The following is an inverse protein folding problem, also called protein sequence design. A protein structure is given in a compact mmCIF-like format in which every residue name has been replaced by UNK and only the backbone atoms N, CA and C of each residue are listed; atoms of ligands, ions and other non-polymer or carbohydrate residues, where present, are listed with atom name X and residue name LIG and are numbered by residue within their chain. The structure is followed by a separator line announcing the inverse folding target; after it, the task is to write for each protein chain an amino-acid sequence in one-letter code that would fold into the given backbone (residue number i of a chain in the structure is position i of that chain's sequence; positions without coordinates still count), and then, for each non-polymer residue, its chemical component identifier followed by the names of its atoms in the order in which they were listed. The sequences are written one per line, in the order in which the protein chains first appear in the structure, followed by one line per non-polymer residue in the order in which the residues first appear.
data_IF_013522104714
#
_entry.id   IF_013522104714
#
_cell.length_a   1.000
_cell.length_b   1.000
_cell.length_c   1.000
_cell.angle_alpha   90.00
_cell.angle_beta   90.00
_cell.angle_gamma   90.00
#
_symmetry.space_group_name_H-M   'P 1'
#
loop_
_entity.id
_entity.type
_entity.pdbx_description
1 polymer ?
#
# COMPACT_ATOMS: atom_id res chain seq x y z
N UNK A 1 11.68 7.65 -44.23
CA UNK A 1 12.29 6.54 -44.91
C UNK A 1 11.10 5.67 -44.47
N UNK A 2 10.31 5.50 -45.05
CA UNK A 2 9.99 4.31 -46.41
C UNK A 2 9.32 3.38 -45.84
N UNK A 3 7.96 3.25 -45.69
CA UNK A 3 7.22 2.67 -46.95
C UNK A 3 7.25 1.02 -46.83
N UNK A 4 6.23 0.81 -47.14
CA UNK A 4 5.40 0.47 -48.13
C UNK A 4 4.53 -1.39 -47.63
N UNK A 5 3.49 -1.93 -47.61
CA UNK A 5 2.30 -1.67 -48.31
C UNK A 5 1.36 -2.95 -48.36
N UNK A 6 0.42 -2.40 -48.45
CA UNK A 6 -0.78 -3.08 -49.86
C UNK A 6 -0.87 -4.43 -49.64
N UNK A 7 -2.33 -4.69 -49.52
CA UNK A 7 -3.88 -4.08 -49.62
C UNK A 7 -3.98 -5.80 -50.50
N UNK A 8 -5.23 -6.59 -50.68
CA UNK A 8 -5.81 -6.96 -51.85
C UNK A 8 -6.67 -8.04 -51.56
N UNK A 9 -8.02 -7.91 -51.22
CA UNK A 9 -9.07 -7.50 -52.44
C UNK A 9 -9.40 -8.95 -52.86
N UNK A 10 -10.56 -9.63 -53.38
CA UNK A 10 -11.62 -9.55 -54.24
C UNK A 10 -11.74 -11.17 -54.19
N UNK A 11 -13.30 -11.87 -53.89
CA UNK A 11 -13.56 -11.69 -55.29
C UNK A 11 -14.87 -12.64 -54.74
N UNK A 12 -15.99 -12.52 -54.63
CA UNK A 12 -17.36 -13.46 -55.51
C UNK A 12 -16.95 -13.42 -56.69
N UNK A 13 -17.70 -14.53 -56.80
CA UNK A 13 -19.18 -14.48 -57.82
C UNK A 13 -19.76 -15.41 -57.85
N UNK A 14 -21.52 -15.08 -57.77
CA UNK A 14 -22.16 -15.78 -58.89
C UNK A 14 -22.39 -17.17 -59.54
N UNK A 15 -23.59 -17.48 -59.45
CA UNK A 15 -24.79 -16.95 -59.94
C UNK A 15 -24.89 -19.14 -61.02
N UNK A 16 -26.26 -19.20 -61.16
CA UNK A 16 -27.07 -19.34 -61.92
C UNK A 16 -28.58 -20.24 -61.61
N UNK A 17 -29.55 -19.65 -61.82
CA UNK A 17 -30.87 -20.16 -62.37
C UNK A 17 -30.66 -20.67 -63.56
N UNK A 18 -31.42 -21.74 -64.81
CA UNK A 18 -32.25 -21.52 -64.80
C UNK A 18 -33.41 -22.81 -64.61
N UNK A 19 -34.67 -21.91 -65.28
CA UNK A 19 -35.60 -22.16 -66.32
C UNK A 19 -36.00 -23.59 -66.89
N UNK A 20 -37.60 -24.02 -66.70
CA UNK A 20 -38.45 -23.97 -67.56
C UNK A 20 -38.36 -25.20 -68.32
N UNK A 21 -39.49 -25.84 -68.16
CA UNK A 21 -40.14 -27.19 -69.16
C UNK A 21 -40.82 -27.62 -68.99
N UNK A 22 -42.58 -26.93 -69.47
CA UNK A 22 -43.86 -27.94 -69.45
C UNK A 22 -43.34 -28.14 -71.64
N UNK A 23 -43.98 -28.90 -71.59
CA UNK A 23 -45.21 -28.89 -71.79
C UNK A 23 -46.04 -30.64 -72.25
N UNK A 24 -47.07 -30.63 -72.16
CA UNK A 24 -48.24 -30.86 -73.30
C UNK A 24 -48.70 -32.11 -73.30
N UNK A 25 -50.15 -32.42 -73.18
CA UNK A 25 -51.04 -33.26 -73.90
C UNK A 25 -51.50 -34.36 -73.65
N UNK A 26 -52.52 -34.96 -73.40
CA UNK A 26 -53.02 -36.18 -73.51
C UNK A 26 -54.52 -36.15 -72.90
N UNK A 27 -55.53 -35.66 -73.34
CA UNK A 27 -57.06 -36.44 -73.53
C UNK A 27 -57.25 -38.03 -74.20
N UNK A 28 -57.38 -38.52 -73.20
CA UNK A 28 -58.88 -38.63 -74.43
C UNK A 28 -60.56 -38.65 -73.75
N UNK A 29 -61.23 -38.32 -74.29
CA UNK A 29 -62.78 -38.53 -74.19
C UNK A 29 -63.17 -40.08 -74.00
N UNK A 30 -64.03 -40.59 -73.32
CA UNK A 30 -65.25 -41.57 -73.58
C UNK A 30 -66.51 -40.93 -72.54
N UNK A 31 -67.09 -41.09 -73.44
CA UNK A 31 -68.76 -40.82 -72.84
C UNK A 31 -69.49 -41.26 -71.84
N UNK A 32 -70.75 -41.53 -71.91
CA UNK A 32 -71.36 -41.47 -70.69
C UNK A 32 -72.41 -42.85 -70.52
N UNK A 33 -72.51 -43.43 -69.07
CA UNK A 33 -73.34 -44.62 -69.27
C UNK A 33 -74.05 -44.14 -68.09
N UNK A 34 -75.42 -43.94 -68.00
CA UNK A 34 -76.95 -43.82 -67.00
C UNK A 34 -76.90 -45.00 -66.17
N UNK A 35 -76.97 -44.88 -65.40
CA UNK A 35 -77.78 -45.92 -64.33
C UNK A 35 -77.62 -46.00 -62.67
N UNK A 36 -78.70 -45.34 -61.93
CA UNK A 36 -78.53 -45.62 -60.60
C UNK A 36 -79.36 -44.20 -59.56
N UNK A 37 -80.27 -43.41 -59.36
CA UNK A 37 -80.78 -42.51 -58.49
C UNK A 37 -81.40 -43.00 -57.64
N UNK A 38 -80.82 -44.08 -57.01
CA UNK A 38 -81.55 -44.31 -55.28
C UNK A 38 -80.51 -44.68 -54.75
N UNK A 39 -79.22 -44.71 -54.81
CA UNK A 39 -77.96 -44.95 -53.76
C UNK A 39 -77.31 -43.96 -53.68
N UNK A 40 -77.12 -43.12 -54.04
CA UNK A 40 -76.25 -41.86 -54.18
C UNK A 40 -77.07 -41.05 -52.91
N UNK A 41 -78.26 -41.20 -52.94
CA UNK A 41 -78.61 -39.70 -51.54
C UNK A 41 -78.68 -40.49 -50.38
N UNK A 42 -78.61 -41.83 -50.01
CA UNK A 42 -78.23 -42.59 -48.81
C UNK A 42 -76.71 -42.68 -48.30
N UNK A 43 -75.79 -42.49 -49.44
CA UNK A 43 -74.36 -42.27 -49.21
C UNK A 43 -73.92 -40.62 -48.83
N UNK A 44 -74.85 -39.56 -49.50
CA UNK A 44 -74.52 -38.56 -49.25
C UNK A 44 -74.90 -37.78 -47.73
N UNK A 45 -76.19 -38.78 -47.33
CA UNK A 45 -76.30 -38.78 -46.69
C UNK A 45 -75.68 -39.41 -45.31
N UNK A 46 -75.01 -40.34 -45.09
CA UNK A 46 -73.99 -40.59 -44.16
C UNK A 46 -72.84 -40.26 -44.40
N UNK A 47 -72.50 -39.63 -45.41
CA UNK A 47 -71.04 -38.49 -45.56
C UNK A 47 -71.44 -37.66 -44.80
N UNK A 48 -72.69 -36.77 -44.88
CA UNK A 48 -73.12 -35.85 -43.99
C UNK A 48 -73.46 -35.71 -42.81
N UNK A 49 -73.67 -37.15 -42.31
CA UNK A 49 -73.59 -37.53 -40.88
C UNK A 49 -72.03 -37.87 -40.12
N UNK A 50 -71.66 -38.09 -40.88
CA UNK A 50 -69.93 -38.17 -40.77
C UNK A 50 -69.66 -37.07 -40.56
N UNK A 51 -69.68 -36.26 -41.24
CA UNK A 51 -68.72 -34.75 -41.80
C UNK A 51 -69.56 -33.86 -40.38
N UNK A 52 -70.83 -34.18 -40.01
CA UNK A 52 -71.44 -33.75 -38.84
C UNK A 52 -70.79 -34.10 -37.54
N UNK A 53 -70.41 -35.38 -37.80
CA UNK A 53 -70.17 -36.38 -36.25
C UNK A 53 -68.48 -35.86 -36.06
N UNK A 54 -67.91 -35.82 -37.00
CA UNK A 54 -66.36 -35.41 -37.48
C UNK A 54 -66.17 -33.82 -36.48
N UNK A 55 -67.57 -33.49 -37.04
CA UNK A 55 -67.36 -31.20 -36.85
C UNK A 55 -67.69 -31.72 -35.25
N UNK A 56 -68.48 -32.16 -34.60
CA UNK A 56 -69.14 -32.13 -33.35
C UNK A 56 -67.88 -33.06 -32.55
N UNK A 57 -67.34 -33.70 -32.94
CA UNK A 57 -65.96 -34.24 -32.52
C UNK A 57 -64.65 -33.36 -32.18
N UNK A 58 -64.35 -32.75 -33.18
CA UNK A 58 -63.83 -31.49 -33.02
C UNK A 58 -64.00 -30.52 -32.21
N UNK A 59 -65.35 -29.71 -32.20
CA UNK A 59 -65.42 -28.94 -31.40
C UNK A 59 -65.45 -29.50 -29.89
N UNK A 60 -66.36 -30.47 -29.77
CA UNK A 60 -65.95 -31.15 -28.18
C UNK A 60 -64.61 -31.46 -27.79
N UNK A 61 -63.42 -31.87 -28.38
CA UNK A 61 -62.45 -31.86 -27.93
C UNK A 61 -61.42 -30.56 -28.26
N UNK A 62 -61.89 -29.40 -29.26
CA UNK A 62 -61.58 -28.32 -28.76
C UNK A 62 -62.25 -27.36 -27.28
N UNK A 63 -63.44 -28.07 -27.29
CA UNK A 63 -64.19 -27.43 -25.66
C UNK A 63 -63.42 -28.01 -24.51
N UNK A 64 -63.13 -29.54 -24.89
CA UNK A 64 -62.19 -30.27 -23.38
C UNK A 64 -61.00 -29.62 -23.80
N UNK A 65 -59.93 -29.40 -24.21
CA UNK A 65 -58.90 -28.75 -24.18
C UNK A 65 -58.73 -27.20 -24.22
N UNK A 66 -59.89 -26.28 -24.12
CA UNK A 66 -59.81 -24.86 -23.61
C UNK A 66 -60.18 -25.11 -22.58
N UNK A 67 -61.02 -26.01 -22.31
CA UNK A 67 -61.27 -26.57 -20.56
C UNK A 67 -59.99 -26.59 -19.74
N UNK A 68 -59.46 -27.42 -20.34
CA UNK A 68 -58.07 -28.11 -19.40
C UNK A 68 -57.21 -26.94 -19.75
N UNK A 69 -56.82 -25.99 -20.98
CA UNK A 69 -56.17 -25.19 -20.87
C UNK A 69 -56.52 -23.69 -19.76
N UNK A 70 -57.49 -23.91 -19.82
CA UNK A 70 -57.84 -22.64 -18.27
C UNK A 70 -57.65 -23.31 -16.94
N UNK A 71 -58.25 -24.41 -17.14
CA UNK A 71 -57.78 -25.21 -15.37
C UNK A 71 -56.03 -25.31 -14.96
N UNK A 72 -55.55 -25.55 -16.23
CA UNK A 72 -53.84 -25.48 -16.01
C UNK A 72 -53.85 -24.57 -15.68
N UNK A 73 -54.00 -23.02 -16.43
CA UNK A 73 -53.69 -21.40 -16.09
C UNK A 73 -54.02 -21.23 -14.83
N UNK A 74 -55.31 -21.83 -14.52
CA UNK A 74 -55.72 -21.06 -12.64
C UNK A 74 -54.87 -21.97 -12.17
N UNK A 75 -54.89 -23.43 -12.33
CA UNK A 75 -54.09 -23.90 -11.37
C UNK A 75 -52.26 -23.20 -11.08
N UNK A 76 -52.02 -22.56 -12.60
CA UNK A 76 -50.75 -22.10 -12.03
C UNK A 76 -50.59 -20.64 -11.56
N UNK A 77 -52.09 -20.02 -11.70
CA UNK A 77 -52.10 -18.77 -11.31
C UNK A 77 -52.28 -18.81 -9.24
N UNK A 78 -52.60 -19.96 -8.70
CA UNK A 78 -52.96 -20.27 -7.29
C UNK A 78 -51.52 -21.04 -7.29
N UNK A 79 -50.65 -21.26 -7.64
CA UNK A 79 -49.46 -21.97 -7.44
C UNK A 79 -48.27 -21.32 -6.89
N UNK A 80 -48.25 -21.38 -5.20
CA UNK A 80 -47.58 -20.57 -4.15
C UNK A 80 -46.07 -21.32 -4.69
N UNK A 81 -44.90 -20.57 -5.36
CA UNK A 81 -43.75 -21.60 -4.94
C UNK A 81 -42.93 -21.54 -3.74
N UNK A 82 -42.55 -22.56 -3.69
CA UNK A 82 -42.02 -22.69 -2.30
C UNK A 82 -40.42 -22.03 -2.46
N UNK A 83 -40.13 -21.56 -1.56
CA UNK A 83 -38.87 -20.60 -1.65
C UNK A 83 -37.72 -20.84 -0.62
N UNK A 84 -36.46 -21.47 -0.90
CA UNK A 84 -35.60 -21.10 0.57
C UNK A 84 -35.03 -19.63 0.88
N UNK A 85 -35.31 -19.54 1.97
CA UNK A 85 -34.47 -18.10 2.24
C UNK A 85 -33.36 -17.90 3.22
N UNK A 86 -32.13 -16.65 2.91
CA UNK A 86 -31.71 -16.84 4.26
C UNK A 86 -31.44 -15.15 4.45
N UNK A 87 -31.32 -15.01 5.52
CA UNK A 87 -31.25 -13.92 6.73
C UNK A 87 -30.02 -12.46 5.68
N UNK A 88 -30.28 -11.48 5.68
CA UNK A 88 -29.33 -10.88 5.17
C UNK A 88 -28.07 -10.56 6.76
N UNK A 89 -27.23 -10.73 6.64
CA UNK A 89 -26.35 -10.55 8.03
C UNK A 89 -25.34 -9.51 7.55
N UNK A 90 -25.06 -8.77 8.95
CA UNK A 90 -24.34 -7.85 8.79
C UNK A 90 -22.71 -7.94 8.89
N UNK A 91 -21.88 -7.48 7.60
CA UNK A 91 -20.28 -7.97 8.33
C UNK A 91 -19.82 -8.13 8.92
N UNK A 92 -18.53 -8.42 9.29
CA UNK A 92 -17.74 -8.42 10.34
C UNK A 92 -17.14 -6.50 10.39
N UNK A 93 -16.98 -6.21 11.76
CA UNK A 93 -16.31 -4.91 11.67
C UNK A 93 -14.85 -5.09 11.07
N UNK A 94 -14.44 -5.78 10.68
CA UNK A 94 -13.11 -5.55 10.05
C UNK A 94 -12.77 -6.04 8.82
N UNK A 95 -12.37 -5.34 7.93
CA UNK A 95 -11.80 -6.14 6.35
C UNK A 95 -10.18 -6.43 6.78
N UNK A 96 -10.46 -7.76 5.91
CA UNK A 96 -8.94 -8.26 5.61
C UNK A 96 -8.35 -8.11 4.57
N UNK A 97 -7.09 -7.50 4.63
CA UNK A 97 -6.58 -6.94 3.09
C UNK A 97 -5.38 -7.95 3.55
N UNK A 98 -5.32 -8.92 2.50
CA UNK A 98 -4.31 -9.25 1.78
C UNK A 98 -2.67 -8.44 0.91
N UNK A 99 -1.65 -8.14 1.71
CA UNK A 99 -0.60 -7.42 0.50
C UNK A 99 0.25 -8.13 0.88
N UNK A 100 1.34 -7.55 -0.12
CA UNK A 100 2.91 -7.98 -0.58
C UNK A 100 3.84 -6.78 0.39
N UNK A 101 4.53 -7.18 0.95
CA UNK A 101 5.55 -6.32 2.03
C UNK A 101 6.85 -6.85 1.72
N UNK A 102 7.61 -6.32 1.87
CA UNK A 102 9.49 -5.89 1.90
C UNK A 102 9.77 -5.98 3.40
N UNK A 103 10.34 -6.67 4.03
CA UNK A 103 11.08 -6.34 5.22
C UNK A 103 12.08 -5.47 4.88
N UNK A 104 12.76 -4.29 6.04
CA UNK A 104 13.60 -3.71 5.93
C UNK A 104 14.09 -3.02 7.32
N UNK A 105 15.29 -2.70 7.76
CA UNK A 105 15.33 -2.82 8.99
C UNK A 105 14.83 -1.21 9.41
N UNK A 106 15.22 -1.62 11.27
CA UNK A 106 14.11 -0.30 11.47
C UNK A 106 15.35 1.11 11.18
N UNK A 107 16.51 0.97 11.68
CA UNK A 107 17.53 1.71 11.08
C UNK A 107 18.49 1.03 10.32
N UNK A 108 19.16 2.17 9.39
CA UNK A 108 20.02 1.69 8.50
C UNK A 108 21.44 2.56 8.60
N UNK A 109 22.53 2.20 8.83
CA UNK A 109 23.23 3.79 8.35
C UNK A 109 24.70 3.02 7.81
N UNK A 110 24.70 3.31 6.43
CA UNK A 110 26.51 3.76 5.77
C UNK A 110 27.27 4.01 6.22
N UNK A 111 28.05 3.73 6.90
CA UNK A 111 29.45 4.31 7.53
C UNK A 111 30.48 4.68 7.03
N UNK A 112 31.09 6.39 6.79
CA UNK A 112 32.12 6.53 5.84
C UNK A 112 33.60 6.78 6.98
N UNK A 113 34.56 6.85 6.01
CA UNK A 113 35.61 7.74 7.04
C UNK A 113 35.40 9.03 7.00
N UNK A 114 35.62 9.82 8.41
CA UNK A 114 35.56 11.17 8.74
C UNK A 114 36.93 11.86 8.35
N UNK A 115 38.15 10.29 8.86
CA UNK A 115 39.67 10.94 8.80
C UNK A 115 40.29 9.93 7.70
N UNK A 116 41.08 10.90 7.55
CA UNK A 116 42.06 10.19 6.05
C UNK A 116 43.55 9.62 6.61
N UNK A 117 43.84 8.32 6.23
CA UNK A 117 44.92 7.30 7.50
C UNK A 117 44.53 6.17 7.07
N UNK A 118 45.43 5.44 7.47
CA UNK A 118 45.56 3.66 7.02
C UNK A 118 44.69 3.28 8.10
N UNK A 119 43.82 2.09 7.93
CA UNK A 119 43.21 1.40 8.74
C UNK A 119 44.12 0.47 9.58
N UNK A 120 44.46 0.48 10.89
CA UNK A 120 45.18 0.37 11.77
C UNK A 120 45.01 -0.75 12.49
N UNK A 121 43.07 -0.93 13.19
CA UNK A 121 43.08 -2.35 13.45
C UNK A 121 41.35 -2.35 13.33
N UNK A 122 40.63 -3.53 12.78
CA UNK A 122 39.44 -3.81 13.22
C UNK A 122 39.07 -4.89 13.81
N UNK A 123 37.99 -4.10 14.72
CA UNK A 123 37.30 -4.81 15.53
C UNK A 123 35.98 -5.90 15.79
N UNK A 124 35.65 -5.65 14.51
CA UNK A 124 34.27 -6.27 13.88
C UNK A 124 34.23 -6.84 12.35
N UNK A 125 33.49 -7.63 11.91
CA UNK A 125 33.63 -8.22 11.00
C UNK A 125 31.68 -8.17 10.49
N UNK A 126 31.54 -9.33 9.27
CA UNK A 126 29.96 -9.14 8.97
C UNK A 126 29.61 -9.86 9.74
N UNK A 127 28.40 -9.68 10.32
CA UNK A 127 27.23 -10.40 11.34
C UNK A 127 27.83 -10.03 12.65
N UNK A 128 29.00 -9.22 12.83
CA UNK A 128 28.92 -8.69 14.08
C UNK A 128 28.19 -8.31 14.95
N UNK A 129 27.37 -8.45 16.08
CA UNK A 129 26.42 -7.28 17.17
C UNK A 129 27.51 -6.60 17.52
N UNK A 130 27.14 -5.11 17.55
CA UNK A 130 27.87 -4.25 18.07
C UNK A 130 26.27 -3.12 18.96
N UNK A 131 27.20 -2.64 19.74
CA UNK A 131 26.20 -1.83 21.11
C UNK A 131 26.48 0.02 20.43
N UNK A 132 25.91 0.82 20.20
CA UNK A 132 26.20 2.49 20.17
C UNK A 132 27.39 2.69 20.89
N UNK A 133 28.32 3.49 20.26
CA UNK A 133 29.24 3.59 20.69
C UNK A 133 30.87 2.80 21.00
N UNK A 134 30.00 1.79 20.38
CA UNK A 134 31.18 0.47 20.05
C UNK A 134 32.32 0.49 18.96
N UNK A 135 33.26 0.81 19.16
CA UNK A 135 34.49 1.45 18.54
C UNK A 135 34.52 -0.23 17.55
N UNK A 136 34.57 0.43 16.14
CA UNK A 136 34.11 -0.94 15.08
C UNK A 136 35.82 -0.73 14.28
N UNK A 137 36.79 0.09 13.80
CA UNK A 137 37.86 0.49 13.35
C UNK A 137 38.64 1.62 14.33
N UNK A 138 39.90 1.22 14.00
CA UNK A 138 40.75 2.13 14.29
C UNK A 138 41.80 2.65 12.84
N UNK A 139 41.95 3.99 12.52
CA UNK A 139 42.32 4.73 11.38
C UNK A 139 43.63 5.34 12.29
N UNK A 140 44.86 5.12 11.84
CA UNK A 140 46.12 5.86 11.82
C UNK A 140 46.39 6.66 10.93
N UNK A 141 46.32 7.76 11.29
CA UNK A 141 46.83 9.14 10.35
C UNK A 141 48.15 10.41 11.27
N UNK A 142 49.58 9.75 11.34
CA UNK A 142 50.24 10.74 12.44
C UNK A 142 50.30 11.65 11.84
N UNK A 143 50.16 12.02 11.05
CA UNK A 143 49.80 14.03 10.55
C UNK A 143 49.30 14.44 11.31
N UNK A 144 48.13 13.89 11.53
CA UNK A 144 46.75 14.85 12.52
C UNK A 144 47.65 15.37 14.32
N UNK A 145 48.42 14.06 14.33
CA UNK A 145 49.27 13.82 15.75
C UNK A 145 50.61 14.71 15.43
N UNK A 146 51.21 14.81 14.62
CA UNK A 146 52.21 15.98 14.70
C UNK A 146 51.91 17.24 14.41
N UNK A 147 50.49 17.76 13.79
CA UNK A 147 49.76 19.20 14.17
C UNK A 147 49.19 19.47 15.12
N UNK A 148 48.75 18.37 16.06
CA UNK A 148 48.21 18.62 17.38
C UNK A 148 50.11 18.85 17.88
N UNK A 149 50.65 18.31 18.24
CA UNK A 149 51.95 18.68 18.90
C UNK A 149 52.10 20.24 19.18
N UNK A 150 52.23 20.36 17.51
CA UNK A 150 52.60 21.86 16.77
C UNK A 150 52.16 22.88 17.39
N UNK A 151 50.64 22.92 17.76
CA UNK A 151 49.61 23.28 17.69
C UNK A 151 49.62 23.94 19.39
N UNK A 152 50.06 22.93 20.06
CA UNK A 152 50.21 22.39 21.96
C UNK A 152 51.21 23.30 21.94
N UNK A 153 52.63 23.07 21.09
CA UNK A 153 53.89 24.01 21.56
C UNK A 153 53.59 25.99 20.67
N UNK A 154 52.40 26.35 19.76
CA UNK A 154 52.25 27.12 19.66
C UNK A 154 51.62 28.15 20.78
N UNK A 155 50.71 27.27 21.45
CA UNK A 155 49.44 27.59 22.71
C UNK A 155 50.69 27.72 23.41
N UNK A 156 51.51 27.08 23.77
CA UNK A 156 52.60 27.48 25.12
C UNK A 156 53.19 28.78 24.91
N UNK A 157 53.92 28.72 23.54
CA UNK A 157 54.18 30.28 23.20
C UNK A 157 53.24 31.57 23.53
N UNK A 158 52.17 31.53 22.84
CA UNK A 158 51.12 32.62 23.28
C UNK A 158 51.09 32.63 24.28
N UNK A 159 51.14 31.72 25.28
CA UNK A 159 50.40 32.03 26.78
C UNK A 159 52.18 32.72 27.20
N UNK A 160 53.20 32.44 26.76
CA UNK A 160 54.39 33.38 27.21
C UNK A 160 54.01 34.26 26.66
N UNK A 161 53.48 34.69 25.80
CA UNK A 161 53.57 36.27 24.99
C UNK A 161 52.75 37.06 26.12
N UNK A 162 51.76 36.47 26.38
CA UNK A 162 50.64 37.28 27.40
C UNK A 162 51.25 37.54 28.52
N UNK A 163 52.07 36.51 28.87
CA UNK A 163 52.77 36.87 30.69
C UNK A 163 53.61 37.94 30.57
N UNK A 164 54.50 38.00 29.35
CA UNK A 164 55.13 39.03 28.73
C UNK A 164 54.39 40.69 28.76
N UNK A 165 53.21 40.83 28.60
CA UNK A 165 52.19 41.81 27.57
C UNK A 165 51.73 42.47 28.99
N UNK A 166 51.37 40.95 30.01
CA UNK A 166 50.64 41.37 31.62
C UNK A 166 51.66 42.10 32.36
N UNK A 167 53.22 41.65 32.52
CA UNK A 167 53.97 42.46 32.95
C UNK A 167 54.45 43.66 32.63
N UNK A 168 54.24 43.99 31.66
CA UNK A 168 54.20 45.46 31.01
C UNK A 168 52.75 45.92 31.01
N UNK A 169 52.29 45.65 31.15
CA UNK A 169 51.03 45.90 31.61
C UNK A 169 50.68 46.74 33.20
N UNK A 170 51.56 45.17 34.21
CA UNK A 170 51.14 45.75 35.59
C UNK A 170 52.34 46.98 35.70
N UNK A 171 53.57 46.78 34.98
CA UNK A 171 54.42 48.32 35.24
C UNK A 171 53.61 49.54 35.08
N UNK A 172 53.28 49.61 33.64
CA UNK A 172 52.77 50.77 33.25
C UNK A 172 51.37 50.99 34.14
N UNK A 173 50.66 50.05 34.85
CA UNK A 173 49.81 50.63 36.05
C UNK A 173 50.60 51.42 37.00
N UNK A 174 51.29 50.58 37.59
CA UNK A 174 51.97 51.20 38.68
C UNK A 174 52.94 52.60 38.51
N UNK A 175 53.29 52.42 37.66
CA UNK A 175 53.63 53.87 36.88
C UNK A 175 52.50 55.23 36.76
N UNK A 176 51.44 54.83 35.96
CA UNK A 176 50.52 55.80 35.85
C UNK A 176 50.02 55.87 37.50
N UNK A 177 49.60 55.01 38.36
CA UNK A 177 49.33 55.10 38.99
C UNK A 177 49.83 56.27 40.11
N UNK A 178 51.22 56.19 39.93
CA UNK A 178 52.68 56.94 40.26
C UNK A 178 52.55 58.02 40.56
N UNK A 179 52.23 58.42 38.78
CA UNK A 179 52.56 59.82 38.24
C UNK A 179 51.34 60.75 38.70
N UNK A 180 50.13 60.13 38.48
CA UNK A 180 48.56 60.49 38.88
C UNK A 180 48.55 61.32 40.11
N UNK A 181 49.29 60.58 41.25
CA UNK A 181 49.21 60.88 42.53
C UNK A 181 50.16 62.67 43.15
N UNK A 182 51.50 62.38 41.86
CA UNK A 182 52.63 63.58 42.08
C UNK A 182 51.84 64.52 41.29
N UNK A 183 51.08 64.58 39.98
CA UNK A 183 50.55 65.24 39.48
C UNK A 183 49.50 66.34 40.12
N UNK A 184 48.71 65.24 41.01
CA UNK A 184 47.80 65.85 42.07
C UNK A 184 48.30 66.91 43.07
N UNK A 185 49.41 66.73 43.53
CA UNK A 185 50.35 67.56 44.32
C UNK A 185 51.19 68.29 43.51
N UNK A 186 51.03 68.15 42.47
CA UNK A 186 51.93 69.06 41.78
C UNK A 186 53.62 69.33 41.76
N UNK A 187 53.56 68.16 41.61
CA UNK A 187 55.34 67.62 41.89
C UNK A 187 55.30 66.70 39.90
N UNK A 188 55.08 66.25 39.06
CA UNK A 188 54.83 65.91 37.97
C UNK A 188 53.90 67.14 37.29
N UNK A 189 53.87 66.99 35.62
CA UNK A 189 53.96 67.92 34.74
C UNK A 189 52.32 67.37 33.93
N UNK A 190 51.25 67.94 33.96
CA UNK A 190 49.84 67.05 33.02
C UNK A 190 50.31 66.11 31.82
N UNK A 191 51.06 66.69 31.40
CA UNK A 191 51.72 66.43 30.42
C UNK A 191 51.97 64.61 30.79
N UNK A 192 53.07 64.83 30.98
CA UNK A 192 53.34 63.25 31.79
C UNK A 192 52.47 62.63 32.56
N UNK A 193 51.30 62.78 33.35
CA UNK A 193 50.09 62.12 33.55
C UNK A 193 49.45 61.51 32.36
N UNK A 194 49.14 62.46 31.36
CA UNK A 194 48.69 62.19 29.79
C UNK A 194 49.07 61.10 29.56
N UNK A 195 51.05 61.06 29.45
CA UNK A 195 51.57 59.78 28.70
C UNK A 195 51.50 58.75 29.71
N UNK A 196 51.49 58.88 30.64
CA UNK A 196 51.66 57.63 31.72
C UNK A 196 50.32 56.79 31.63
N UNK A 197 49.12 57.52 31.55
CA UNK A 197 47.78 57.30 31.60
C UNK A 197 47.45 56.22 30.38
N UNK A 198 47.99 57.00 28.85
CA UNK A 198 47.45 56.71 27.98
C UNK A 198 48.53 55.40 27.52
N UNK A 199 49.95 55.36 28.03
CA UNK A 199 50.68 54.20 27.96
C UNK A 199 49.57 53.06 29.11
N UNK A 200 49.50 53.23 29.79
CA UNK A 200 48.80 51.87 30.73
C UNK A 200 47.22 51.40 29.64
N UNK A 201 46.55 52.63 29.01
CA UNK A 201 45.50 52.14 28.37
C UNK A 201 46.45 51.10 27.00
N UNK A 202 47.13 51.50 26.31
CA UNK A 202 48.13 50.84 25.19
C UNK A 202 48.03 49.49 25.96
N UNK A 203 49.18 49.17 27.05
CA UNK A 203 49.29 48.24 27.56
C UNK A 203 48.23 47.31 27.86
N UNK A 204 47.16 47.76 28.42
CA UNK A 204 45.87 46.90 28.55
C UNK A 204 44.91 46.48 27.48
N UNK A 205 44.92 47.04 26.11
CA UNK A 205 44.52 46.72 25.08
C UNK A 205 45.42 45.07 24.61
N UNK A 206 46.94 45.88 24.30
CA UNK A 206 47.47 45.02 23.85
C UNK A 206 47.71 43.22 24.82
N UNK A 207 47.60 43.34 26.37
CA UNK A 207 46.93 42.27 27.19
C UNK A 207 45.50 41.59 26.46
N UNK A 208 44.47 42.64 26.01
CA UNK A 208 43.39 42.05 25.25
C UNK A 208 43.65 41.31 24.27
N UNK A 209 44.11 41.98 23.22
CA UNK A 209 45.12 41.17 21.75
C UNK A 209 45.72 39.64 22.30
N UNK A 210 46.70 40.07 23.17
CA UNK A 210 47.10 38.60 23.43
C UNK A 210 46.31 37.71 24.09
N UNK A 211 44.92 37.69 24.65
CA UNK A 211 44.06 36.83 25.49
C UNK A 211 43.33 36.09 24.16
N UNK A 212 42.87 37.40 23.29
CA UNK A 212 42.08 36.69 22.08
C UNK A 212 43.22 36.33 21.11
N UNK A 213 44.14 35.89 21.15
CA UNK A 213 45.44 35.60 20.44
C UNK A 213 45.35 33.66 21.41
N UNK A 214 45.35 33.62 22.58
CA UNK A 214 45.47 32.58 23.38
C UNK A 214 43.94 32.00 22.76
N UNK A 215 42.88 32.31 22.55
CA UNK A 215 41.30 31.92 22.90
C UNK A 215 41.33 31.38 21.26
N UNK A 216 41.52 32.20 20.19
CA UNK A 216 42.27 31.59 18.86
C UNK A 216 43.34 30.23 18.47
N UNK A 217 43.58 30.16 19.42
CA UNK A 217 45.10 29.03 19.29
C UNK A 217 44.11 28.19 20.44
N UNK A 218 43.52 28.10 20.75
CA UNK A 218 42.99 27.00 21.49
C UNK A 218 41.41 26.65 20.42
N UNK A 219 40.87 27.20 19.87
CA UNK A 219 39.51 26.97 19.35
C UNK A 219 40.85 26.01 17.87
N UNK A 220 41.68 26.20 17.40
CA UNK A 220 42.29 25.62 16.41
C UNK A 220 42.55 24.39 16.51
N UNK A 221 42.93 24.06 18.07
CA UNK A 221 43.94 23.10 19.05
C UNK A 221 42.20 21.97 19.02
N UNK A 222 41.66 23.03 19.39
CA UNK A 222 40.12 21.75 19.35
C UNK A 222 39.52 20.95 18.26
N UNK A 223 39.92 22.13 16.93
CA UNK A 223 39.10 21.62 15.67
C UNK A 223 40.34 20.29 15.75
N UNK A 224 41.74 20.15 16.03
CA UNK A 224 42.54 18.95 15.31
C UNK A 224 42.22 17.97 16.47
N UNK A 225 42.13 17.97 17.69
CA UNK A 225 41.55 16.82 18.73
C UNK A 225 40.14 16.56 18.16
N UNK A 226 39.39 17.24 17.79
CA UNK A 226 38.30 16.80 17.00
C UNK A 226 38.21 15.73 16.11
N UNK A 227 39.66 16.31 15.07
CA UNK A 227 39.76 15.54 14.15
C UNK A 227 40.23 14.04 14.46
N UNK A 228 41.15 14.28 15.28
CA UNK A 228 41.83 12.74 16.14
C UNK A 228 40.50 12.26 16.52
N UNK A 229 39.70 12.27 16.90
CA UNK A 229 38.60 11.42 17.50
C UNK A 229 37.97 10.84 16.49
N UNK A 230 37.62 11.46 14.72
CA UNK A 230 37.37 11.24 14.05
C UNK A 230 38.23 9.35 13.37
N UNK A 231 38.97 9.37 13.84
CA UNK A 231 40.11 8.44 13.40
C UNK A 231 39.73 6.81 14.59
N UNK A 232 38.92 7.07 15.47
CA UNK A 232 38.05 6.10 16.15
C UNK A 232 36.79 6.07 15.61
N UNK A 233 36.29 5.18 14.69
CA UNK A 233 35.06 5.09 13.99
C UNK A 233 34.25 4.03 15.23
N UNK A 234 32.58 4.48 15.21
CA UNK A 234 31.98 3.84 16.41
C UNK A 234 30.77 3.78 15.58
N UNK A 235 30.29 2.59 16.40
CA UNK A 235 28.80 2.56 16.14
C UNK A 235 27.76 3.34 16.14
N UNK A 236 26.98 4.23 15.45
CA UNK A 236 26.00 5.01 16.01
C UNK A 236 24.48 4.99 16.62
N UNK A 237 24.45 3.40 15.89
CA UNK A 237 23.27 2.76 17.40
C UNK A 237 23.63 1.25 17.12
N UNK A 238 23.24 0.43 18.30
CA UNK A 238 22.82 -0.84 18.23
C UNK A 238 22.10 -2.20 17.23
N UNK A 239 23.15 -2.44 16.65
CA UNK A 239 22.72 -2.99 15.53
C UNK A 239 23.78 -4.50 15.11
N UNK A 240 23.62 -4.87 13.90
CA UNK A 240 24.79 -5.81 13.06
C UNK A 240 25.49 -5.29 12.06
N UNK A 241 26.49 -5.43 11.71
CA UNK A 241 27.01 -4.81 10.53
C UNK A 241 26.94 -6.34 9.61
N UNK A 242 26.24 -5.74 8.65
CA UNK A 242 25.58 -6.15 7.21
C UNK A 242 26.96 -6.26 6.02
N UNK A 243 27.60 -4.71 5.80
CA UNK A 243 28.26 -5.12 4.74
C UNK A 243 29.63 -4.40 5.33
N UNK A 244 30.95 -5.20 4.92
CA UNK A 244 32.28 -4.19 4.98
C UNK A 244 32.68 -4.28 3.77
N UNK A 245 33.34 -3.01 3.45
CA UNK A 245 34.31 -2.78 2.25
C UNK A 245 36.06 -2.28 2.56
N UNK A 246 36.30 -2.56 3.57
CA UNK A 246 37.72 -2.28 4.19
C UNK A 246 38.73 -3.42 5.06
N UNK A 247 39.54 -3.43 4.45
CA UNK A 247 40.23 -4.18 5.21
C UNK A 247 41.42 -3.59 6.12
N UNK A 248 42.10 -4.37 7.39
CA UNK A 248 43.29 -3.98 7.60
C UNK A 248 44.82 -3.46 6.76
N UNK A 249 45.35 -2.04 7.08
CA UNK A 249 46.37 -2.05 6.25
C UNK A 249 45.83 -0.90 4.85
N UNK A 250 44.22 -0.97 4.49
CA UNK A 250 43.61 -0.63 3.49
C UNK A 250 44.16 1.32 4.09
N UNK A 251 44.14 1.70 2.65
CA UNK A 251 44.25 3.59 2.65
C UNK A 251 42.38 4.31 2.63
N UNK A 252 41.92 4.95 3.62
CA UNK A 252 40.81 5.69 3.87
C UNK A 252 40.96 7.03 3.74
N UNK A 253 40.18 7.87 3.31
CA UNK A 253 40.16 9.25 2.93
C UNK A 253 38.59 9.80 3.41
N UNK A 254 39.16 10.67 4.25
CA UNK A 254 37.82 11.48 4.59
C UNK A 254 37.88 12.97 3.09
N UNK A 255 36.57 12.66 2.25
CA UNK A 255 36.36 13.44 1.69
C UNK A 255 34.91 13.95 1.85
N UNK A 256 35.09 15.66 1.43
CA UNK A 256 33.66 16.15 2.05
C UNK A 256 32.26 15.36 0.73
N UNK A 257 32.66 15.15 -0.19
CA UNK A 257 32.07 14.91 -1.06
C UNK A 257 31.49 13.26 -0.95
N UNK A 258 32.62 12.16 -0.81
CA UNK A 258 31.87 10.83 -0.54
C UNK A 258 33.20 10.24 -0.10
N UNK A 259 33.36 10.09 1.43
CA UNK A 259 34.46 9.61 2.49
C UNK A 259 34.79 8.43 2.10
N UNK A 260 35.22 7.56 2.33
CA UNK A 260 35.41 6.44 1.88
C UNK A 260 34.56 5.15 2.68
N UNK A 261 33.59 4.26 2.07
CA UNK A 261 32.56 3.54 2.65
C UNK A 261 33.49 2.60 3.42
N UNK A 262 32.91 2.27 4.50
CA UNK A 262 33.93 1.35 5.63
C UNK A 262 32.79 -0.12 6.09
N UNK A 263 31.39 0.18 6.22
CA UNK A 263 30.67 -0.32 7.32
C UNK A 263 29.44 -0.11 6.24
N UNK A 264 28.32 -1.21 6.28
CA UNK A 264 27.07 -0.89 6.45
C UNK A 264 26.36 -1.76 7.78
N UNK A 265 25.56 -0.87 9.19
CA UNK A 265 24.92 -0.99 10.25
C UNK A 265 23.29 -0.93 9.84
N UNK A 266 22.77 -2.36 10.42
CA UNK A 266 21.25 -2.72 10.73
C UNK A 266 20.95 -2.82 11.61
N UNK A 267 19.91 -1.60 12.65
CA UNK A 267 18.94 -2.56 13.65
C UNK A 267 18.07 -3.09 13.10
N UNK A 268 17.73 -4.57 13.67
CA UNK A 268 16.71 -5.30 13.17
C UNK A 268 16.38 -6.02 14.66
N UNK A 269 16.28 -5.61 15.46
CA UNK A 269 15.87 -5.93 17.15
C UNK A 269 14.16 -5.70 16.65
N UNK A 270 13.27 -4.46 15.80
CA UNK A 270 12.23 -4.16 15.20
C UNK A 270 12.61 -4.19 13.68
N UNK A 271 11.63 -5.08 13.07
CA UNK A 271 11.81 -4.99 11.58
C UNK A 271 10.93 -4.04 11.54
N UNK A 272 10.57 -2.87 10.08
CA UNK A 272 9.75 -2.35 9.32
C UNK A 272 9.05 -3.26 8.43
N UNK A 273 8.08 -3.48 8.13
CA UNK A 273 7.65 -4.00 7.18
C UNK A 273 7.18 -2.69 5.96
N UNK A 274 7.42 -2.79 4.85
CA UNK A 274 7.09 -1.51 4.01
C UNK A 274 6.36 -2.24 2.80
N UNK A 275 4.99 -1.67 3.14
CA UNK A 275 3.74 -2.05 1.77
C UNK A 275 3.17 -0.83 1.37
N UNK A 276 2.76 -1.57 0.19
CA UNK A 276 1.74 -0.25 -0.84
C UNK A 276 0.68 -0.71 -0.94
N UNK A 277 -0.67 -0.04 -0.02
CA UNK A 277 -1.96 -0.35 -0.04
C UNK A 277 -2.43 0.74 -0.82
N UNK A 278 -3.73 0.17 -2.17
CA UNK A 278 -4.35 0.69 -3.11
C UNK A 278 -4.97 1.06 -2.85
N UNK A 279 -5.55 2.42 -3.61
CA UNK A 279 -6.14 3.63 -3.33
C UNK A 279 -7.85 2.80 -2.86
N UNK A 280 -8.18 1.91 -3.48
CA UNK A 280 -9.50 1.73 -2.85
C UNK A 280 -9.89 0.93 -1.46
N UNK A 281 -8.53 0.41 -1.32
CA UNK A 281 -8.05 -0.23 0.20
C UNK A 281 -7.97 0.89 1.51
N UNK A 282 -6.82 1.91 1.23
CA UNK A 282 -6.37 2.78 1.56
C UNK A 282 -7.28 3.38 2.70
N UNK A 283 -8.75 3.75 2.24
CA UNK A 283 -9.43 4.19 3.23
C UNK A 283 -9.80 3.41 4.68
N UNK A 284 -9.78 3.97 5.77
CA UNK A 284 -9.55 3.16 6.69
C UNK A 284 -8.72 2.22 7.54
N UNK A 285 -7.12 2.08 6.77
CA UNK A 285 -5.66 2.09 6.93
C UNK A 285 -5.27 3.63 8.06
N UNK A 286 -4.77 3.55 9.10
CA UNK A 286 -4.54 4.59 10.08
C UNK A 286 -3.82 3.88 11.29
N UNK A 287 -2.10 4.43 11.80
CA UNK A 287 -1.94 4.36 13.05
C UNK A 287 -2.64 3.18 13.47
N UNK A 288 -1.89 2.01 14.20
CA UNK A 288 -2.59 1.16 15.99
C UNK A 288 -3.54 0.31 14.42
N UNK A 289 -3.77 0.36 13.57
CA UNK A 289 -4.12 -1.21 13.07
C UNK A 289 -3.35 -2.13 12.78
N UNK A 290 -3.98 -3.52 13.19
CA UNK A 290 -3.22 -4.42 13.39
C UNK A 290 -3.04 -5.11 12.50
N UNK A 291 -1.84 -6.15 12.19
CA UNK A 291 -1.23 -6.60 10.88
C UNK A 291 -0.65 -8.27 11.15
N UNK A 292 -0.93 -8.70 10.38
CA UNK A 292 -0.17 -10.15 10.79
C UNK A 292 0.69 -10.53 9.38
N UNK A 293 2.13 -10.58 9.96
CA UNK A 293 2.84 -10.86 8.44
C UNK A 293 3.50 -12.06 8.51
N UNK A 294 3.55 -13.10 7.30
CA UNK A 294 3.69 -14.23 7.18
C UNK A 294 4.96 -14.29 6.33
N UNK A 295 6.11 -15.19 6.26
CA UNK A 295 6.84 -15.12 5.25
C UNK A 295 6.65 -16.33 4.76
N UNK A 296 7.26 -16.47 3.45
CA UNK A 296 6.74 -18.13 2.83
C UNK A 296 7.78 -19.03 3.56
N UNK A 297 9.05 -18.48 3.75
CA UNK A 297 9.93 -19.72 4.17
C UNK A 297 9.67 -20.05 5.65
N UNK A 298 8.73 -19.48 6.09
CA UNK A 298 8.28 -19.86 7.82
C UNK A 298 6.69 -20.09 7.80
N UNK A 299 6.36 -21.07 6.94
CA UNK A 299 4.83 -20.88 6.80
C UNK A 299 3.85 -21.06 8.35
N UNK A 300 5.21 -21.99 9.06
CA UNK A 300 4.38 -22.39 10.43
C UNK A 300 4.45 -21.10 11.75
N UNK A 301 4.86 -20.11 11.01
CA UNK A 301 5.10 -18.58 11.91
C UNK A 301 4.57 -17.45 11.69
N UNK A 302 3.80 -16.70 12.24
CA UNK A 302 3.15 -15.41 11.84
C UNK A 302 3.80 -14.46 12.72
N UNK A 303 3.97 -13.17 12.63
CA UNK A 303 4.35 -12.35 13.18
C UNK A 303 3.22 -11.13 13.40
N UNK A 304 3.12 -10.52 14.25
CA UNK A 304 2.00 -9.63 14.75
C UNK A 304 2.83 -7.98 15.43
N UNK A 305 2.45 -7.20 14.26
CA UNK A 305 2.64 -5.82 14.14
C UNK A 305 1.98 -5.18 14.07
N UNK A 306 1.97 -3.23 14.06
CA UNK A 306 0.79 -2.71 14.24
C UNK A 306 1.20 -1.92 12.93
N UNK A 307 0.21 -1.04 12.35
CA UNK A 307 0.84 0.10 11.62
C UNK A 307 1.61 0.90 11.80
N UNK A 308 2.76 1.74 11.84
CA UNK A 308 3.12 2.73 12.34
C UNK A 308 3.06 4.21 11.98
N UNK A 309 3.76 3.97 10.80
CA UNK A 309 3.49 5.22 9.50
C UNK A 309 2.12 4.78 8.46
N UNK A 310 1.81 6.20 8.24
CA UNK A 310 1.41 5.95 6.90
C UNK A 310 1.88 7.22 6.25
N UNK A 311 1.99 7.44 4.43
CA UNK A 311 2.32 8.38 4.29
C UNK A 311 1.29 9.69 3.61
N UNK A 312 0.16 9.49 3.96
CA UNK A 312 -0.79 10.70 3.84
C UNK A 312 -0.31 11.12 2.83
N UNK A 313 -0.70 10.47 1.50
CA UNK A 313 0.03 10.69 0.33
C UNK A 313 -0.07 9.49 -0.61
N UNK A 314 -1.15 9.42 -1.64
CA UNK A 314 -1.03 8.05 -2.69
C UNK A 314 0.52 8.39 -3.86
N UNK A 315 1.26 7.64 -4.09
CA UNK A 315 2.20 7.51 -5.08
C UNK A 315 1.09 7.75 -6.46
N UNK A 316 1.40 8.82 -7.26
CA UNK A 316 0.60 9.00 -8.13
C UNK A 316 0.65 8.42 -9.80
N UNK A 317 1.84 7.17 -10.01
CA UNK A 317 2.12 6.45 -10.82
C UNK A 317 1.40 4.98 -10.44
N UNK A 318 1.31 4.86 -8.91
CA UNK A 318 0.74 3.41 -8.91
C UNK A 318 -0.29 3.81 -8.03
N UNK A 319 -0.64 4.89 -7.25
CA UNK A 319 -1.98 5.19 -7.05
C UNK A 319 -2.42 4.39 -5.76
N UNK A 320 -0.47 3.92 -4.64
CA UNK A 320 -1.05 3.44 -3.84
C UNK A 320 -0.38 4.00 -2.45
N UNK A 321 -0.82 3.93 -1.30
CA UNK A 321 -0.05 4.56 -0.11
C UNK A 321 0.74 3.58 0.78
N UNK A 322 1.72 4.07 1.20
CA UNK A 322 3.17 3.97 1.45
C UNK A 322 2.25 3.50 2.88
N UNK A 323 2.85 2.24 3.82
CA UNK A 323 2.58 2.01 4.81
C UNK A 323 3.38 1.27 5.70
N UNK A 324 3.83 1.67 6.71
CA UNK A 324 5.27 0.51 7.46
C UNK A 324 4.44 0.23 8.62
N UNK A 325 4.82 -1.06 8.80
CA UNK A 325 4.19 -1.98 10.42
C UNK A 325 5.56 -1.81 10.57
N UNK A 326 5.65 -1.77 12.19
CA UNK A 326 6.80 -2.32 13.21
C UNK A 326 6.21 -3.68 13.21
N UNK A 327 7.51 -4.73 13.41
CA UNK A 327 7.29 -5.62 14.30
C UNK A 327 8.23 -6.16 14.90
N UNK A 328 8.21 -6.46 16.41
CA UNK A 328 9.01 -6.91 17.31
C UNK A 328 9.54 -8.78 16.69
N UNK A 329 11.10 -8.25 16.59
CA UNK A 329 11.93 -9.41 15.94
C UNK A 329 13.63 -9.48 17.02
N UNK A 330 12.71 -9.99 18.57
CA UNK A 330 13.70 -10.07 19.56
C UNK A 330 14.93 -11.04 19.25
N UNK A 331 14.34 -12.44 18.25
CA UNK A 331 15.54 -12.99 18.14
C UNK A 331 16.08 -13.54 16.84
N UNK A 332 16.35 -12.22 16.01
CA UNK A 332 16.19 -12.19 14.95
C UNK A 332 15.76 -12.96 13.58
N UNK A 333 14.85 -13.48 13.50
CA UNK A 333 13.97 -14.66 12.33
C UNK A 333 14.06 -13.53 11.21
N UNK A 334 13.55 -12.73 11.88
CA UNK A 334 13.50 -11.66 10.52
C UNK A 334 14.48 -10.96 10.06
N UNK A 335 14.71 -11.15 8.45
CA UNK A 335 16.30 -10.24 8.10
C UNK A 335 15.19 -9.68 6.89
N UNK A 336 16.10 -8.26 6.85
CA UNK A 336 15.88 -7.46 6.07
C UNK A 336 15.71 -7.78 4.55
N UNK A 337 15.11 -7.15 4.14
CA UNK A 337 14.91 -7.29 2.09
C UNK A 337 14.13 -8.37 1.94
N UNK A 338 13.56 -9.46 3.13
CA UNK A 338 12.70 -10.60 2.30
C UNK A 338 11.06 -10.29 2.47
N UNK A 339 11.19 -10.66 1.21
CA UNK A 339 9.70 -10.53 1.11
C UNK A 339 8.72 -11.81 2.15
N UNK A 340 7.54 -10.33 1.99
CA UNK A 340 6.30 -11.20 3.01
C UNK A 340 4.86 -10.61 2.75
N UNK A 341 4.42 -11.49 3.10
CA UNK A 341 2.70 -11.20 3.05
C UNK A 341 1.71 -10.75 4.13
N UNK A 342 1.05 -9.66 3.99
CA UNK A 342 0.98 -8.83 5.13
C UNK A 342 -0.81 -8.78 5.15
N UNK A 343 -1.24 -9.01 6.17
CA UNK A 343 -2.51 -9.25 6.31
C UNK A 343 -2.92 -8.26 7.57
N UNK A 344 -3.44 -6.98 6.74
CA UNK A 344 -4.32 -5.77 7.56
C UNK A 344 -5.64 -6.25 8.21
N UNK A 345 -5.63 -5.58 9.45
CA UNK A 345 -7.39 -5.64 9.97
C UNK A 345 -7.88 -3.98 10.00
N UNK A 346 -8.11 -3.96 8.56
CA UNK A 346 -8.78 -2.61 8.90
C UNK A 346 -10.26 -2.40 9.12
N UNK A 347 -10.53 -1.53 10.12
CA UNK A 347 -11.73 -1.49 10.57
C UNK A 347 -12.57 -0.77 9.84
N UNK A 348 -14.13 -1.94 10.05
CA UNK A 348 -14.78 -0.54 9.07
C UNK A 348 -15.43 0.22 9.52
N UNK A 349 -15.83 1.86 8.54
CA UNK A 349 -16.55 3.16 9.59
C UNK A 349 -17.86 2.70 8.99
N UNK A 350 -18.42 1.81 8.26
CA UNK A 350 -19.85 1.62 8.25
C UNK A 350 -20.06 -0.19 8.13
N UNK A 351 -20.79 -0.95 9.18
CA UNK A 351 -21.49 -2.22 8.54
C UNK A 351 -21.77 -2.06 7.06
N UNK A 352 -21.10 -3.51 6.26
CA UNK A 352 -21.72 -3.61 4.82
C UNK A 352 -22.92 -4.49 5.25
N UNK A 353 -23.49 -5.71 4.36
CA UNK A 353 -24.58 -6.49 4.36
C UNK A 353 -24.27 -7.47 3.40
N UNK A 354 -23.90 -8.55 3.71
CA UNK A 354 -23.37 -9.41 3.12
C UNK A 354 -25.14 -10.60 2.84
N UNK A 355 -25.43 -10.85 1.24
CA UNK A 355 -26.23 -11.33 0.54
C UNK A 355 -25.64 -12.91 -0.19
N UNK A 356 -25.94 -14.01 0.24
CA UNK A 356 -25.99 -14.93 -0.70
C UNK A 356 -25.77 -14.57 -1.96
N UNK A 357 -24.88 -15.16 -3.20
CA UNK A 357 -24.06 -15.16 -4.51
C UNK A 357 -25.63 -15.40 -5.55
N UNK A 358 -26.32 -16.42 -4.76
CA UNK A 358 -27.39 -17.04 -5.19
C UNK A 358 -28.64 -16.29 -4.88
N UNK A 359 -28.41 -15.88 -4.22
CA UNK A 359 -29.99 -14.69 -4.11
C UNK A 359 -29.89 -13.63 -5.00
N UNK A 360 -28.59 -13.20 -5.85
CA UNK A 360 -28.77 -12.22 -6.46
C UNK A 360 -29.21 -12.69 -8.48
N UNK A 361 -30.16 -11.33 -8.57
CA UNK A 361 -30.88 -11.67 -9.72
C UNK A 361 -29.96 -10.42 -11.37
N UNK A 362 -29.81 -11.24 -11.94
CA UNK A 362 -29.21 -9.82 -13.14
C UNK A 362 -30.35 -9.74 -13.73
N UNK A 363 -31.23 -8.70 -14.20
CA UNK A 363 -32.31 -8.42 -15.54
C UNK A 363 -31.50 -7.23 -16.33
N UNK A 364 -32.36 -6.93 -17.30
CA UNK A 364 -32.56 -5.83 -18.02
C UNK A 364 -32.27 -4.28 -16.74
N UNK A 365 -32.78 -4.71 -16.08
CA UNK A 365 -32.96 -3.07 -15.08
C UNK A 365 -31.62 -2.77 -14.10
N UNK A 366 -30.85 -3.77 -14.10
CA UNK A 366 -30.00 -4.42 -13.21
C UNK A 366 -29.78 -5.75 -12.37
N UNK A 367 -29.08 -5.48 -11.31
CA UNK A 367 -28.66 -6.25 -10.01
C UNK A 367 -29.75 -5.77 -8.85
N UNK A 368 -30.60 -6.98 -8.48
CA UNK A 368 -31.75 -6.89 -7.79
C UNK A 368 -31.77 -8.61 -7.17
N UNK A 369 -32.15 -8.34 -5.68
CA UNK A 369 -32.47 -9.49 -5.04
C UNK A 369 -34.22 -9.42 -4.35
N UNK A 370 -34.45 -10.45 -4.19
CA UNK A 370 -35.84 -10.94 -3.89
C UNK A 370 -36.19 -10.75 -2.38
N UNK A 371 -36.69 -10.05 -1.56
CA UNK A 371 -36.80 -10.14 -0.28
C UNK A 371 -38.10 -10.77 0.21
N UNK A 372 -38.15 -11.49 0.89
CA UNK A 372 -39.71 -12.20 1.09
C UNK A 372 -40.12 -11.55 2.33
N UNK A 373 -41.53 -10.98 2.32
CA UNK A 373 -41.76 -9.99 3.94
C UNK A 373 -43.25 -10.44 4.10
N UNK A 374 -43.36 -11.07 5.05
CA UNK A 374 -45.08 -12.21 5.15
C UNK A 374 -45.79 -12.82 4.22
N UNK A 375 -44.82 -13.03 3.07
CA UNK A 375 -45.04 -14.30 2.33
C UNK A 375 -45.37 -13.51 0.96
N UNK A 376 -44.77 -12.43 0.35
CA UNK A 376 -44.66 -11.42 -0.46
C UNK A 376 -43.50 -11.13 -0.73
N UNK A 377 -43.69 -11.14 -2.11
CA UNK A 377 -41.84 -10.75 -2.98
C UNK A 377 -41.76 -9.36 -3.42
N UNK A 378 -40.67 -8.84 -2.93
CA UNK A 378 -40.45 -7.32 -3.09
C UNK A 378 -39.04 -7.51 -3.70
N UNK A 379 -38.79 -6.73 -4.74
CA UNK A 379 -37.75 -7.02 -5.80
C UNK A 379 -37.15 -5.44 -5.38
N UNK A 380 -35.71 -5.66 -4.78
CA UNK A 380 -34.92 -4.61 -4.21
C UNK A 380 -33.88 -4.24 -5.11
N UNK A 381 -33.69 -3.27 -5.98
CA UNK A 381 -32.52 -3.13 -6.69
C UNK A 381 -31.10 -3.13 -5.49
N UNK A 382 -29.76 -3.28 -6.22
CA UNK A 382 -29.10 -3.50 -5.19
C UNK A 382 -27.27 -2.90 -5.61
N UNK A 383 -26.49 -2.45 -5.28
CA UNK A 383 -25.27 -2.09 -5.99
C UNK A 383 -24.40 -2.93 -4.47
N UNK A 384 -23.71 -4.08 -5.89
CA UNK A 384 -22.26 -4.66 -5.03
C UNK A 384 -21.31 -3.80 -4.98
N UNK A 385 -20.59 -4.12 -3.65
CA UNK A 385 -19.09 -3.21 -3.22
C UNK A 385 -18.25 -4.22 -3.17
N UNK A 386 -18.58 -5.33 -3.59
CA UNK A 386 -17.30 -6.46 -3.09
C UNK A 386 -18.28 -7.98 -3.68
N UNK A 387 -17.24 -8.85 -4.56
CA UNK A 387 -17.61 -10.07 -4.93
C UNK A 387 -16.78 -10.82 -4.06
N UNK A 388 -17.17 -11.79 -3.57
CA UNK A 388 -16.16 -12.99 -2.77
C UNK A 388 -16.71 -14.26 -3.13
N UNK A 389 -17.56 -14.24 -4.45
CA UNK A 389 -17.91 -15.38 -5.33
C UNK A 389 -19.34 -16.09 -4.65
N UNK A 390 -18.97 -16.42 -3.17
CA UNK A 390 -20.22 -17.21 -2.95
C UNK A 390 -20.79 -16.60 -1.84
N UNK A 391 -20.45 -15.54 -1.35
CA UNK A 391 -21.18 -14.24 -0.69
C UNK A 391 -21.12 -12.72 -1.20
N UNK A 392 -21.73 -11.74 -1.87
CA UNK A 392 -21.30 -10.17 -1.92
C UNK A 392 -21.57 -9.11 -0.96
N UNK A 393 -20.89 -8.78 -1.16
CA UNK A 393 -21.48 -7.49 0.00
C UNK A 393 -22.13 -6.55 -0.67
N UNK A 394 -23.39 -5.79 -0.40
CA UNK A 394 -24.23 -4.96 -0.91
C UNK A 394 -24.25 -3.90 0.13
N UNK A 395 -24.20 -2.56 -0.67
CA UNK A 395 -23.55 -1.50 -0.18
C UNK A 395 -25.43 -0.54 0.07
N UNK A 396 -26.40 -0.98 -0.66
CA UNK A 396 -27.42 -0.05 -0.54
C UNK A 396 -28.26 -1.63 -0.63
N UNK A 397 -29.87 -1.41 -0.76
CA UNK A 397 -30.64 -2.37 -1.17
C UNK A 397 -31.51 -3.08 -0.46
N UNK A 398 -30.39 -3.19 0.78
CA UNK A 398 -31.43 -4.68 1.59
C UNK A 398 -31.08 -3.93 3.07
N UNK A 399 -31.61 -4.36 4.32
CA UNK A 399 -31.36 -4.09 5.59
C UNK A 399 -31.27 -5.17 6.25
N UNK A 400 -30.51 -5.05 7.81
CA UNK A 400 -29.94 -6.33 8.22
C UNK A 400 -31.11 -7.13 8.65
N UNK A 401 -30.92 -8.60 8.10
CA UNK A 401 -32.74 -9.77 8.85
C UNK A 401 -33.37 -9.87 7.57
N UNK A 402 -33.36 -9.07 6.60
CA UNK A 402 -34.07 -9.02 5.01
C UNK A 402 -34.12 -10.55 4.69
N UNK A 403 -35.27 -11.41 4.44
CA UNK A 403 -35.17 -12.54 4.15
C UNK A 403 -34.80 -12.71 2.28
N UNK A 404 -33.98 -12.79 2.16
CA UNK A 404 -33.42 -12.88 0.71
C UNK A 404 -33.78 -14.23 0.14
N UNK A 405 -34.33 -14.21 -0.69
CA UNK A 405 -34.88 -15.82 -1.79
C UNK A 405 -33.51 -16.70 -2.56
N UNK A 406 -33.34 -17.50 -1.67
CA UNK A 406 -32.20 -18.16 -2.95
C UNK A 406 -32.47 -18.63 -4.34
N UNK A 407 -31.84 -18.50 -4.81
CA UNK A 407 -31.86 -19.36 -6.16
C UNK A 407 -33.51 -18.86 -6.83
N UNK A 408 -33.76 -17.72 -7.11
CA UNK A 408 -34.84 -16.94 -7.01
C UNK A 408 -35.58 -17.82 -8.42
N UNK A 409 -36.81 -18.66 -8.69
CA UNK A 409 -37.51 -18.54 -9.88
C UNK A 409 -37.28 -17.83 -11.03
N UNK A 410 -37.34 -18.09 -12.45
CA UNK A 410 -36.89 -17.04 -13.48
C UNK A 410 -38.68 -16.22 -13.66
N UNK A 411 -39.54 -16.81 -12.77
CA UNK A 411 -40.88 -16.57 -13.25
C UNK A 411 -41.52 -15.82 -11.93
N UNK A 412 -40.38 -15.48 -10.98
CA UNK A 412 -40.67 -14.70 -9.87
C UNK A 412 -40.51 -12.91 -10.09
N UNK A 413 -42.08 -12.39 -9.69
CA UNK A 413 -41.86 -11.31 -10.04
C UNK A 413 -42.38 -10.29 -8.57
N UNK A 414 -42.63 -8.71 -8.60
CA UNK A 414 -43.18 -7.84 -7.40
C UNK A 414 -44.14 -8.29 -7.27
N UNK A 415 -44.73 -8.48 -6.15
CA UNK A 415 -45.94 -8.67 -5.33
C UNK A 415 -46.40 -10.36 -5.38
N UNK A 416 -45.66 -10.95 -6.16
CA UNK A 416 -45.70 -12.66 -6.31
C UNK A 416 -45.52 -13.63 -4.62
N UNK A 417 -46.82 -14.51 -4.46
CA UNK A 417 -46.60 -14.90 -3.66
C UNK A 417 -46.08 -15.98 -3.02
N UNK A 418 -45.10 -16.22 -2.10
CA UNK A 418 -44.13 -17.19 -2.03
C UNK A 418 -44.05 -17.97 -0.67
N UNK A 419 -44.63 -19.64 0.14
CA UNK A 419 -44.29 -20.06 0.65
C UNK A 419 -42.94 -20.07 1.18
N UNK A 420 -42.31 -19.43 2.51
CA UNK A 420 -40.62 -19.44 2.80
C UNK A 420 -40.56 -20.47 3.49
N UNK A 421 -39.60 -21.29 2.98
CA UNK A 421 -38.86 -22.55 3.95
C UNK A 421 -37.26 -21.94 4.51
N UNK A 422 -36.73 -21.91 5.68
CA UNK A 422 -35.90 -21.81 6.20
C UNK A 422 -34.76 -22.76 5.44
N UNK A 423 -33.57 -21.73 4.93
CA UNK A 423 -32.76 -22.63 4.99
C UNK A 423 -32.42 -23.29 6.14
N UNK A 424 -31.93 -24.46 5.93
CA UNK A 424 -30.92 -25.27 7.36
C UNK A 424 -29.84 -24.69 7.22
N UNK A 425 -29.23 -24.23 8.49
CA UNK A 425 -28.20 -23.76 8.95
C UNK A 425 -26.87 -24.30 8.56
N UNK A 426 -25.89 -24.60 7.62
CA UNK A 426 -25.26 -25.05 6.98
C UNK A 426 -24.42 -24.31 8.08
N UNK A 427 -23.71 -25.24 8.84
CA UNK A 427 -22.39 -24.80 10.02
C UNK A 427 -21.18 -24.62 9.09
N UNK A 428 -21.69 -23.12 9.40
CA UNK A 428 -20.21 -21.99 8.41
C UNK A 428 -18.77 -22.23 8.77
N UNK A 429 -17.82 -23.28 7.85
CA UNK A 429 -16.29 -23.68 7.97
C UNK A 429 -15.69 -22.94 9.08
#
# INVERSE_FOLDING_TARGET
MTEIGQASSLESPDGNAPQRGTPDSGQPRISPSKGGRSRARYLGLAVLLLLIGALSLGVWRHYVQRRQAIVAAEQRRDFVPSVRTEAVAASGSVIRVELPGTTSAFDAANIYARASGYINKRYVDIGSRVKTGQLLVEITAPEVDDQIAQAEATLVQTKASLRQVSANRELARVTNGRTTILVGEGWATKQQGDTDRLTYEAQQHAAQVAEANIQAQQAQLNVLRQQKLYQQVVAPFDGVVTQRNIDVGSLVQADATSGTFLFTMMHSDVMRIQLYVPQDQAFGVAPGVEAVVRVPEMPKRSFKGKVTRIADALVPGTRTLLTEIDVPNPDGALTPGVYCTVELQVPRKTPSLIVPADAVIFNQDGLHVAVAENGIVHMHPITIARDFGREVEVRDGVENGDQVILNPPVDLEEGSKVKVRAAPAEARP
#
